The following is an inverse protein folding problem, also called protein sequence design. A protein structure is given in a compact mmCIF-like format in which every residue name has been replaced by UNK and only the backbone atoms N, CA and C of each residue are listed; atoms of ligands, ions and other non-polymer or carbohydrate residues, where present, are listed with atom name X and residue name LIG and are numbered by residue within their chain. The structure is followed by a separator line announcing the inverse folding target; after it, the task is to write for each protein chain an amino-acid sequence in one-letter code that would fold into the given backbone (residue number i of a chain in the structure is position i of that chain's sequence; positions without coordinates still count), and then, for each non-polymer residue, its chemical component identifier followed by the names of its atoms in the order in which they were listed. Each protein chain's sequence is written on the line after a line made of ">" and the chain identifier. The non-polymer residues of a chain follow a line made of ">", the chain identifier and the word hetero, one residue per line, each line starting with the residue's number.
data_IF_343506067404
#
_entry.id   IF_343506067404
#
_cell.length_a   1.000
_cell.length_b   1.000
_cell.length_c   1.000
_cell.angle_alpha   90.00
_cell.angle_beta   90.00
_cell.angle_gamma   90.00
#
_symmetry.space_group_name_H-M   'P 1'
#
loop_
_entity.id
_entity.type
_entity.pdbx_description
1 polymer ?
#
# COMPACT_ATOMS: atom_id res chain seq x y z
N UNK A 1 -19.64 7.20 -21.92
CA UNK A 1 -18.88 6.14 -22.71
C UNK A 1 -17.62 7.16 -22.86
N UNK A 2 -16.75 6.81 -22.18
CA UNK A 2 -14.87 7.01 -22.32
C UNK A 2 -15.05 7.08 -23.83
N UNK A 3 -14.21 8.31 -24.58
CA UNK A 3 -13.65 8.23 -25.79
C UNK A 3 -12.64 7.19 -26.00
N UNK A 4 -12.77 6.14 -26.04
CA UNK A 4 -11.83 4.44 -26.13
C UNK A 4 -11.14 4.76 -27.00
N UNK A 5 -10.71 5.74 -27.96
CA UNK A 5 -10.00 6.06 -28.72
C UNK A 5 -8.44 6.06 -28.80
N UNK A 6 -8.18 7.48 -27.53
CA UNK A 6 -7.35 7.77 -27.22
C UNK A 6 -6.66 7.20 -26.05
N UNK A 7 -6.77 5.86 -25.29
CA UNK A 7 -6.26 5.24 -24.30
C UNK A 7 -4.48 4.33 -24.51
N UNK A 8 -4.59 4.36 -26.32
CA UNK A 8 -3.26 3.53 -26.46
C UNK A 8 -2.39 4.17 -26.58
N UNK A 9 -2.12 5.59 -27.11
CA UNK A 9 -1.25 6.14 -27.08
C UNK A 9 -1.10 6.92 -25.82
N UNK A 10 -1.96 7.25 -24.98
CA UNK A 10 -1.58 7.91 -23.54
C UNK A 10 -1.10 6.78 -22.93
N UNK A 11 -1.37 5.53 -23.18
CA UNK A 11 -0.90 4.44 -21.53
C UNK A 11 0.59 4.02 -22.56
N UNK A 12 1.01 4.02 -23.74
CA UNK A 12 2.44 4.13 -24.19
C UNK A 12 2.50 5.26 -23.68
N UNK A 13 2.94 6.38 -23.82
CA UNK A 13 3.55 7.35 -23.54
C UNK A 13 3.65 7.45 -21.49
N UNK A 14 2.54 6.56 -21.22
CA UNK A 14 2.78 6.89 -19.48
C UNK A 14 4.06 5.80 -19.40
N UNK A 15 4.25 4.68 -20.65
CA UNK A 15 5.10 3.63 -20.03
C UNK A 15 6.36 3.84 -20.32
N UNK A 16 6.71 5.35 -21.64
CA UNK A 16 7.94 5.21 -21.56
C UNK A 16 8.30 6.51 -20.72
N UNK A 17 7.39 7.17 -20.31
CA UNK A 17 7.68 8.24 -19.10
C UNK A 17 8.33 7.51 -17.84
N UNK A 18 7.40 6.12 -17.30
CA UNK A 18 8.39 5.44 -16.19
C UNK A 18 9.10 4.34 -16.69
N UNK A 19 9.68 4.56 -17.82
CA UNK A 19 11.16 3.67 -18.17
C UNK A 19 12.13 4.84 -18.09
N UNK A 20 11.74 5.89 -18.72
CA UNK A 20 12.47 6.95 -18.41
C UNK A 20 12.99 7.54 -17.32
N UNK A 21 12.11 7.57 -16.25
CA UNK A 21 12.37 7.66 -14.96
C UNK A 21 13.48 6.20 -14.27
N UNK A 22 12.82 5.11 -14.45
CA UNK A 22 13.58 4.03 -14.05
C UNK A 22 15.08 3.82 -14.35
N UNK A 23 15.01 4.01 -16.05
CA UNK A 23 16.55 4.24 -16.03
C UNK A 23 16.92 5.24 -15.77
N UNK A 24 16.81 6.28 -15.27
CA UNK A 24 17.71 7.39 -14.53
C UNK A 24 17.72 7.21 -12.70
N UNK A 25 17.54 6.22 -12.42
CA UNK A 25 17.51 6.01 -10.45
C UNK A 25 19.18 5.84 -10.62
N UNK A 26 19.77 5.34 -11.28
CA UNK A 26 21.45 5.20 -11.09
C UNK A 26 22.01 6.40 -10.57
N UNK A 27 21.52 7.33 -11.47
CA UNK A 27 22.33 8.59 -11.36
C UNK A 27 21.42 9.34 -10.76
N UNK A 28 20.05 9.22 -10.33
CA UNK A 28 19.23 10.32 -9.67
C UNK A 28 19.42 10.50 -8.33
N UNK A 29 19.39 12.13 -7.84
CA UNK A 29 19.32 12.40 -6.97
C UNK A 29 18.47 11.43 -5.60
N UNK A 30 18.79 11.76 -4.29
CA UNK A 30 18.43 10.34 -3.45
C UNK A 30 17.79 11.87 -2.49
N UNK A 31 18.12 12.78 -2.64
CA UNK A 31 17.37 14.07 -1.73
C UNK A 31 16.52 14.53 -2.57
N UNK A 32 15.22 14.93 -1.39
CA UNK A 32 14.19 16.31 -2.47
C UNK A 32 15.06 17.35 -3.37
N UNK A 33 14.83 17.29 -4.36
CA UNK A 33 16.13 18.15 -5.12
C UNK A 33 15.11 19.41 -5.66
N UNK A 34 13.59 20.08 -5.47
CA UNK A 34 12.97 20.71 -5.57
C UNK A 34 12.86 21.35 -4.25
N UNK A 35 12.29 22.28 -3.76
CA UNK A 35 11.74 22.92 -2.78
C UNK A 35 10.16 22.38 -2.66
N UNK A 36 9.42 22.26 -1.75
CA UNK A 36 8.02 22.15 -1.55
C UNK A 36 7.40 23.47 -1.43
N UNK A 37 7.61 24.41 -1.72
CA UNK A 37 6.87 25.49 -2.79
C UNK A 37 6.62 25.62 -3.68
N UNK A 38 8.06 25.10 -4.38
CA UNK A 38 8.03 25.23 -5.86
C UNK A 38 7.37 24.29 -6.55
N UNK A 39 7.14 22.97 -5.84
CA UNK A 39 6.38 21.69 -6.28
C UNK A 39 4.15 22.27 -5.73
N UNK A 40 4.19 22.82 -4.89
CA UNK A 40 3.21 23.51 -4.42
C UNK A 40 2.41 24.38 -5.62
N UNK A 41 3.81 24.91 -5.74
CA UNK A 41 2.95 26.54 -7.00
C UNK A 41 2.60 26.12 -8.06
N UNK A 42 3.21 24.77 -8.06
CA UNK A 42 3.15 24.17 -10.11
C UNK A 42 1.74 23.18 -9.76
N UNK A 43 1.75 22.34 -8.83
CA UNK A 43 0.76 21.28 -8.18
C UNK A 43 -0.60 21.81 -8.00
N UNK A 44 -0.38 22.66 -7.17
CA UNK A 44 -1.93 23.00 -6.32
C UNK A 44 -2.38 24.38 -7.62
N UNK A 45 -3.43 23.64 -8.32
CA UNK A 45 -4.00 25.40 -9.37
C UNK A 45 -5.43 24.37 -8.88
N UNK A 46 -6.05 25.71 -9.11
CA UNK A 46 -7.88 25.29 -9.03
C UNK A 46 -8.15 24.46 -9.71
N UNK A 47 -9.20 23.85 -9.83
CA UNK A 47 -9.90 22.80 -10.83
C UNK A 47 -10.52 23.61 -11.60
N UNK A 48 -10.02 23.34 -12.60
CA UNK A 48 -10.51 23.63 -14.57
C UNK A 48 -12.12 23.48 -14.32
N UNK A 49 -12.96 24.70 -15.17
CA UNK A 49 -14.27 24.64 -15.65
C UNK A 49 -14.01 23.56 -16.62
N UNK A 50 -13.16 23.29 -17.29
CA UNK A 50 -13.21 23.01 -18.57
C UNK A 50 -12.48 21.23 -18.99
N UNK A 51 -12.45 20.32 -19.34
CA UNK A 51 -11.52 19.27 -19.22
C UNK A 51 -10.07 19.57 -20.16
N UNK A 52 -9.19 18.95 -19.54
CA UNK A 52 -7.99 19.49 -20.23
C UNK A 52 -7.59 17.76 -20.75
N UNK A 53 -6.31 18.09 -22.08
CA UNK A 53 -6.15 16.49 -22.65
C UNK A 53 -5.37 15.88 -21.75
N UNK A 54 -5.77 14.90 -21.39
CA UNK A 54 -5.61 13.76 -20.50
C UNK A 54 -3.76 13.18 -21.14
N UNK A 55 -3.33 13.39 -22.18
CA UNK A 55 -1.82 13.16 -22.47
C UNK A 55 -0.93 14.46 -21.51
N UNK A 56 -1.20 15.82 -21.90
CA UNK A 56 -0.54 17.20 -21.18
C UNK A 56 -0.75 16.98 -19.86
N UNK A 57 -1.65 16.24 -19.59
CA UNK A 57 -2.06 16.25 -17.44
C UNK A 57 -0.74 15.26 -16.87
N UNK A 58 -0.53 14.37 -18.00
CA UNK A 58 -0.05 13.23 -17.46
C UNK A 58 1.49 13.56 -17.91
N UNK A 59 2.29 14.00 -18.73
CA UNK A 59 3.57 14.49 -19.04
C UNK A 59 3.74 15.91 -18.13
N UNK A 60 2.71 16.70 -17.80
CA UNK A 60 2.87 17.51 -16.77
C UNK A 60 3.13 17.40 -15.19
N UNK A 61 2.49 15.76 -15.10
CA UNK A 61 2.91 15.17 -13.65
C UNK A 61 4.29 14.66 -13.64
N UNK A 62 4.27 13.83 -14.98
CA UNK A 62 5.67 13.24 -14.76
C UNK A 62 6.82 14.36 -14.71
N UNK A 63 6.92 15.29 -15.68
CA UNK A 63 7.73 16.46 -15.20
C UNK A 63 7.81 16.90 -14.16
N UNK A 64 7.21 17.77 -13.15
CA UNK A 64 6.76 18.32 -11.99
C UNK A 64 7.02 17.36 -10.70
N UNK A 65 6.19 15.67 -10.86
CA UNK A 65 6.11 15.17 -9.88
C UNK A 65 7.55 14.44 -9.79
N UNK A 66 8.21 14.08 -11.38
CA UNK A 66 9.04 13.05 -11.36
C UNK A 66 10.01 14.25 -10.90
N UNK A 67 10.12 15.36 -10.92
CA UNK A 67 11.62 16.12 -10.86
C UNK A 67 11.85 15.85 -8.83
N UNK A 68 10.06 16.18 -8.42
CA UNK A 68 10.20 16.07 -7.21
C UNK A 68 10.20 15.30 -6.43
N UNK A 69 10.53 13.71 -7.25
CA UNK A 69 10.23 12.86 -6.36
C UNK A 69 11.80 12.04 -5.82
N UNK A 70 11.87 11.45 -4.91
CA UNK A 70 13.16 11.23 -4.51
C UNK A 70 13.62 9.66 -5.23
N UNK A 71 14.65 9.50 -5.40
CA UNK A 71 15.12 8.26 -5.98
C UNK A 71 15.12 7.26 -4.75
N UNK A 72 13.93 6.84 -4.07
CA UNK A 72 13.92 6.02 -3.17
C UNK A 72 14.55 4.08 -4.28
N UNK A 73 13.98 4.04 -5.14
CA UNK A 73 14.25 2.92 -5.80
C UNK A 73 15.61 2.68 -6.35
N UNK A 74 16.34 3.80 -6.38
CA UNK A 74 17.67 4.09 -6.97
C UNK A 74 19.12 2.93 -5.80
N UNK A 75 19.93 2.51 -5.97
CA UNK A 75 21.09 1.82 -5.29
C UNK A 75 21.69 2.93 -4.73
N UNK A 76 21.47 4.15 -4.08
CA UNK A 76 22.14 5.53 -3.53
C UNK A 76 21.18 5.55 -2.23
N UNK A 77 20.20 5.14 -2.26
CA UNK A 77 18.74 5.66 -1.22
C UNK A 77 19.18 4.75 -0.20
N UNK A 78 19.46 5.23 0.98
CA UNK A 78 19.81 4.55 2.22
C UNK A 78 19.26 5.26 3.65
N UNK A 79 18.05 5.79 3.18
CA UNK A 79 17.03 6.40 4.06
C UNK A 79 16.23 5.28 4.75
N UNK A 80 15.48 4.87 6.11
CA UNK A 80 14.69 4.06 6.36
C UNK A 80 14.69 2.53 6.37
N UNK A 81 13.55 1.88 6.30
CA UNK A 81 13.14 0.44 5.90
C UNK A 81 12.49 0.93 4.74
N UNK A 82 13.31 0.94 3.66
CA UNK A 82 12.09 1.44 2.29
C UNK A 82 13.14 0.58 1.40
N UNK A 83 12.13 -0.37 0.66
CA UNK A 83 12.76 -1.20 -0.36
C UNK A 83 12.34 -0.35 -1.88
N UNK A 84 12.92 -0.70 -2.76
CA UNK A 84 12.21 -0.60 -3.82
C UNK A 84 11.32 -2.01 -4.39
N UNK A 85 10.33 -1.03 -5.82
CA UNK A 85 9.88 -2.52 -6.48
C UNK A 85 10.82 -2.99 -7.65
N UNK A 86 10.54 -4.07 -7.62
CA UNK A 86 11.08 -5.04 -8.73
C UNK A 86 10.32 -4.40 -10.00
N UNK A 87 10.75 -4.74 -11.42
CA UNK A 87 10.16 -4.65 -12.54
C UNK A 87 8.88 -5.48 -12.64
N UNK A 88 9.07 -6.44 -12.26
CA UNK A 88 7.90 -7.26 -12.52
C UNK A 88 6.24 -7.10 -11.29
N UNK A 89 7.08 -6.34 -10.33
CA UNK A 89 5.71 -5.90 -9.22
C UNK A 89 5.33 -5.12 -10.09
N UNK A 90 5.73 -4.07 -10.34
CA UNK A 90 5.63 -2.64 -11.11
C UNK A 90 4.93 -2.90 -12.44
N UNK A 91 4.60 -3.95 -12.59
CA UNK A 91 4.13 -4.48 -14.52
C UNK A 91 3.13 -5.04 -13.97
N UNK A 92 3.02 -5.59 -12.93
CA UNK A 92 2.04 -6.23 -12.16
C UNK A 92 0.77 -5.32 -11.65
N UNK A 93 0.95 -4.10 -11.11
CA UNK A 93 0.64 -3.13 -10.38
C UNK A 93 -0.18 -2.39 -11.38
N UNK A 94 0.39 -2.15 -13.03
CA UNK A 94 -0.62 -1.68 -13.91
C UNK A 94 -1.48 -2.85 -14.42
N UNK A 95 -1.24 -3.67 -14.21
CA UNK A 95 -2.24 -4.90 -14.37
C UNK A 95 -3.70 -4.40 -13.55
N UNK A 96 -3.12 -4.51 -11.97
CA UNK A 96 -4.42 -4.21 -10.85
C UNK A 96 -5.12 -2.99 -11.02
N UNK A 97 -4.35 -1.93 -11.49
CA UNK A 97 -5.02 -0.69 -11.93
C UNK A 97 -6.13 -0.87 -13.08
N UNK A 98 -5.36 -1.65 -14.22
CA UNK A 98 -6.08 -1.78 -15.46
C UNK A 98 -7.51 -2.35 -15.60
N UNK A 99 -7.32 -3.61 -14.36
CA UNK A 99 -8.87 -4.03 -14.36
C UNK A 99 -9.42 -3.69 -13.27
N UNK A 100 -8.95 -2.83 -12.54
CA UNK A 100 -10.12 -2.16 -11.93
C UNK A 100 -10.99 -2.87 -10.75
N UNK A 101 -10.60 -3.97 -9.99
CA UNK A 101 -11.40 -4.62 -9.57
C UNK A 101 -11.88 -4.41 -7.83
N UNK A 102 -13.18 -4.11 -7.58
CA UNK A 102 -12.97 -4.51 -6.29
C UNK A 102 -12.49 -5.92 -5.09
N UNK A 103 -11.59 -6.02 -4.85
CA UNK A 103 -11.12 -7.54 -4.38
C UNK A 103 -11.75 -7.68 -2.71
N UNK A 104 -12.84 -6.75 -2.53
CA UNK A 104 -13.63 -6.76 -1.23
C UNK A 104 -14.56 -8.35 -0.61
N UNK A 105 -14.95 -8.75 -2.04
CA UNK A 105 -16.06 -9.97 -2.12
C UNK A 105 -15.29 -10.59 -3.32
N UNK A 106 -15.65 -11.88 -2.84
CA UNK A 106 -15.05 -13.38 -4.51
C UNK A 106 -15.88 -12.41 -5.24
N UNK A 107 -17.34 -12.39 -5.47
CA UNK A 107 -18.29 -12.10 -6.70
C UNK A 107 -17.79 -11.07 -7.26
N UNK A 108 -17.04 -10.12 -6.88
CA UNK A 108 -16.80 -8.81 -7.28
C UNK A 108 -15.33 -8.58 -7.52
N UNK A 109 -14.30 -9.76 -7.81
CA UNK A 109 -12.89 -9.35 -7.91
C UNK A 109 -12.30 -11.30 -7.96
N UNK A 110 -12.98 -11.70 -8.17
CA UNK A 110 -12.43 -13.76 -8.31
C UNK A 110 -10.95 -13.88 -8.34
N UNK A 111 -10.57 -13.03 -9.65
CA UNK A 111 -9.47 -12.89 -9.83
C UNK A 111 -8.01 -12.51 -9.00
N UNK A 112 -8.76 -11.86 -8.29
CA UNK A 112 -7.95 -10.95 -7.07
C UNK A 112 -7.70 -12.31 -6.25
N UNK A 113 -8.64 -12.46 -5.30
CA UNK A 113 -9.02 -13.74 -3.95
C UNK A 113 -7.97 -15.18 -5.00
N UNK A 114 -7.76 -15.73 -6.17
CA UNK A 114 -7.24 -16.43 -6.52
C UNK A 114 -5.95 -16.17 -6.61
N UNK A 115 -5.39 -15.12 -6.97
CA UNK A 115 -4.34 -14.72 -6.48
C UNK A 115 -3.88 -14.75 -5.33
N UNK A 116 -4.65 -14.11 -4.39
CA UNK A 116 -3.94 -14.23 -2.94
C UNK A 116 -4.37 -16.04 -2.24
N UNK A 117 -5.29 -16.86 -2.64
CA UNK A 117 -5.07 -18.28 -2.62
C UNK A 117 -4.09 -18.57 -3.24
N UNK A 118 -3.66 -18.39 -4.32
CA UNK A 118 -1.99 -18.82 -4.58
C UNK A 118 -0.76 -18.63 -3.90
N UNK A 119 -0.98 -17.13 -3.10
CA UNK A 119 0.47 -16.67 -2.86
C UNK A 119 0.37 -16.97 -1.59
N UNK A 120 -0.53 -17.40 -1.11
CA UNK A 120 -0.53 -17.18 0.56
C UNK A 120 -0.06 -18.52 1.02
N UNK A 121 -0.72 -19.53 0.49
CA UNK A 121 0.58 -20.70 1.03
C UNK A 121 1.93 -20.57 0.68
N UNK A 122 2.49 -20.05 -0.64
CA UNK A 122 3.94 -20.11 -0.90
C UNK A 122 4.87 -18.99 -0.01
N UNK A 123 4.05 -18.29 0.56
CA UNK A 123 4.36 -17.26 1.70
C UNK A 123 4.77 -18.00 2.91
N UNK A 124 3.91 -18.63 3.98
CA UNK A 124 4.28 -19.93 4.46
C UNK A 124 4.93 -21.00 4.28
N UNK A 125 4.98 -21.57 3.30
CA UNK A 125 6.44 -21.91 2.78
C UNK A 125 7.85 -21.52 2.86
N UNK A 126 7.46 -20.36 1.91
CA UNK A 126 8.96 -19.18 1.90
C UNK A 126 9.40 -18.61 3.56
N UNK A 127 8.63 -18.52 4.71
CA UNK A 127 8.55 -18.21 5.94
C UNK A 127 9.11 -19.45 6.80
N UNK A 128 8.78 -20.68 6.24
CA UNK A 128 9.21 -21.51 7.22
C UNK A 128 7.64 -21.52 8.28
N UNK A 129 6.63 -21.20 8.02
CA UNK A 129 5.30 -21.25 8.93
C UNK A 129 5.15 -22.22 9.00
N UNK A 130 4.26 -22.74 9.88
CA UNK A 130 3.10 -23.87 10.35
C UNK A 130 2.33 -24.29 9.01
N UNK A 131 1.82 -25.19 8.42
CA UNK A 131 1.12 -25.24 7.65
C UNK A 131 -0.32 -25.06 7.57
N UNK A 132 -0.86 -24.95 8.90
CA UNK A 132 -2.11 -24.63 9.33
C UNK A 132 -2.36 -23.00 9.95
N UNK A 133 -0.80 -21.93 9.27
CA UNK A 133 -0.97 -21.18 9.59
C UNK A 133 -2.09 -20.27 8.51
N UNK A 134 -2.74 -19.44 8.91
CA UNK A 134 -3.77 -18.23 7.95
C UNK A 134 -2.83 -17.14 7.94
N UNK A 135 -3.51 -16.93 6.20
CA UNK A 135 -2.61 -15.90 5.77
C UNK A 135 -3.72 -14.32 5.17
N UNK A 136 -3.50 -13.19 5.32
CA UNK A 136 -4.28 -12.49 4.47
C UNK A 136 -3.34 -11.19 4.32
N UNK A 137 -3.47 -10.60 2.73
CA UNK A 137 -3.09 -9.46 2.89
C UNK A 137 -3.17 -8.08 2.91
N UNK A 138 -2.55 -7.44 3.60
CA UNK A 138 -3.20 -5.94 4.01
C UNK A 138 -2.29 -4.97 3.40
N UNK A 139 -2.59 -3.36 3.38
CA UNK A 139 -2.15 -2.85 2.82
C UNK A 139 -0.98 -1.91 3.83
N UNK A 140 -0.28 -2.57 4.98
CA UNK A 140 0.93 -2.81 5.48
C UNK A 140 0.96 -3.11 6.63
N UNK A 141 2.01 -2.88 7.52
CA UNK A 141 2.49 -3.19 9.08
C UNK A 141 1.58 -2.52 9.88
N UNK A 142 0.60 -1.88 9.82
CA UNK A 142 0.26 -1.15 10.85
C UNK A 142 -1.39 -1.83 11.05
N UNK A 143 -1.91 -2.34 9.20
CA UNK A 143 -3.40 -3.43 9.51
C UNK A 143 -2.51 -4.14 9.97
N UNK A 144 -1.76 -5.21 9.75
CA UNK A 144 -1.61 -6.56 10.05
C UNK A 144 -1.16 -6.26 11.48
N UNK A 145 -0.50 -5.85 12.11
CA UNK A 145 -0.65 -5.60 13.73
C UNK A 145 -2.09 -5.35 14.20
N UNK A 146 -3.21 -4.61 13.59
CA UNK A 146 -4.49 -4.59 13.69
C UNK A 146 -4.99 -5.61 13.85
N UNK A 147 -5.30 -6.62 12.55
CA UNK A 147 -5.49 -7.80 12.48
C UNK A 147 -5.43 -8.95 13.27
N UNK A 148 -3.85 -9.27 13.52
CA UNK A 148 -3.35 -10.13 14.47
C UNK A 148 -3.72 -9.63 15.59
N UNK A 149 -3.69 -8.47 16.05
CA UNK A 149 -4.30 -8.06 17.62
C UNK A 149 -5.98 -8.17 17.82
N UNK A 150 -5.95 -7.86 17.21
CA UNK A 150 -7.77 -8.40 17.04
C UNK A 150 -7.97 -9.48 17.60
N UNK A 151 -7.73 -10.79 16.05
CA UNK A 151 -7.93 -12.04 16.40
C UNK A 151 -7.25 -12.35 17.51
N UNK A 152 -6.14 -11.94 18.31
CA UNK A 152 -5.23 -12.36 19.44
C UNK A 152 -6.35 -11.53 20.52
N UNK A 153 -7.12 -10.90 20.50
CA UNK A 153 -7.65 -10.08 21.55
C UNK A 153 -9.35 -10.92 21.63
N UNK A 154 -9.89 -11.44 20.29
CA UNK A 154 -11.28 -12.23 20.85
C UNK A 154 -10.73 -13.34 21.02
N UNK A 155 -9.44 -13.99 20.73
CA UNK A 155 -8.96 -15.53 21.67
C UNK A 155 -8.77 -14.89 23.04
N UNK A 156 -8.61 -14.85 22.98
CA UNK A 156 -7.99 -14.25 24.58
C UNK A 156 -8.99 -14.34 25.13
N UNK A 157 -10.31 -13.29 25.24
CA UNK A 157 -11.35 -12.95 25.92
C UNK A 157 -12.59 -14.10 25.61
N UNK A 158 -12.58 -14.81 24.70
CA UNK A 158 -13.09 -15.90 24.15
C UNK A 158 -12.93 -17.47 25.68
N UNK A 159 -11.41 -17.48 25.79
CA UNK A 159 -10.92 -18.13 26.58
C UNK A 159 -11.28 -17.77 28.08
N UNK A 160 -11.63 -16.56 28.16
CA UNK A 160 -11.76 -16.19 29.58
C UNK A 160 -13.72 -15.99 29.43
N UNK A 161 -14.27 -16.86 28.80
CA UNK A 161 -15.50 -16.72 28.97
C UNK A 161 -16.32 -15.49 28.36
N UNK A 162 -15.81 -14.32 28.03
CA UNK A 162 -15.84 -13.11 27.30
C UNK A 162 -16.39 -12.94 25.91
N UNK A 163 -17.23 -13.06 25.79
CA UNK A 163 -17.49 -12.71 23.90
C UNK A 163 -17.65 -11.39 23.49
N UNK A 164 -16.48 -10.38 23.52
CA UNK A 164 -16.98 -9.16 22.80
C UNK A 164 -17.33 -8.75 21.13
N UNK A 165 -17.27 -9.83 20.81
CA UNK A 165 -18.42 -9.54 19.66
C UNK A 165 -19.83 -9.26 20.04
N UNK A 166 -20.60 -9.77 20.58
CA UNK A 166 -21.80 -9.38 21.29
C UNK A 166 -21.86 -8.50 22.38
N UNK A 167 -20.70 -8.23 23.56
CA UNK A 167 -21.25 -7.73 24.26
C UNK A 167 -20.14 -6.18 24.26
N UNK A 168 -19.04 -6.08 23.63
CA UNK A 168 -17.54 -5.14 23.13
C UNK A 168 -17.03 -5.42 24.46
N UNK A 169 -16.18 -4.65 24.55
CA UNK A 169 -15.41 -4.13 25.83
C UNK A 169 -15.36 -3.91 26.97
N UNK A 170 -16.60 -3.33 26.94
CA UNK A 170 -17.18 -2.60 28.48
C UNK A 170 -17.23 -3.60 29.34
N UNK A 171 -16.68 -3.54 30.35
CA UNK A 171 -16.43 -4.76 31.81
C UNK A 171 -15.88 -6.55 31.23
N UNK A 172 -15.08 -6.38 30.04
CA UNK A 172 -14.52 -7.35 29.32
C UNK A 172 -13.42 -7.46 30.80
N UNK A 173 -13.14 -8.68 31.26
CA UNK A 173 -11.38 -9.31 31.63
C UNK A 173 -10.73 -8.43 31.35
N UNK A 174 -9.62 -7.70 31.71
CA UNK A 174 -8.35 -6.90 31.61
C UNK A 174 -7.47 -8.26 30.64
N UNK A 175 -6.76 -7.50 29.89
CA UNK A 175 -6.30 -8.16 28.96
C UNK A 175 -4.22 -7.31 28.91
N UNK A 176 -3.60 -8.16 29.52
CA UNK A 176 -2.23 -8.04 30.06
C UNK A 176 -1.46 -8.08 28.07
N UNK A 177 -0.91 -6.85 27.76
CA UNK A 177 -0.11 -6.80 26.22
C UNK A 177 1.47 -6.50 27.15
N UNK A 178 2.03 -7.43 26.42
CA UNK A 178 3.33 -7.45 26.66
C UNK A 178 4.47 -6.64 25.12
N UNK A 179 4.98 -5.70 25.03
CA UNK A 179 5.80 -4.97 24.03
C UNK A 179 7.18 -4.69 24.28
N UNK A 180 7.92 -5.08 23.17
CA UNK A 180 9.36 -4.89 23.48
C UNK A 180 9.95 -3.34 23.61
N UNK A 181 10.39 -2.98 24.30
CA UNK A 181 10.82 -1.58 24.64
C UNK A 181 11.44 -0.83 23.34
N UNK A 182 11.63 -1.27 22.34
CA UNK A 182 12.07 -1.32 20.96
C UNK A 182 10.76 -1.44 19.83
N UNK A 183 9.85 -1.74 19.94
CA UNK A 183 8.42 -2.13 19.62
C UNK A 183 7.98 -0.49 18.47
N UNK A 184 8.02 -0.86 17.06
CA UNK A 184 7.21 0.10 16.07
C UNK A 184 6.09 1.06 16.44
N UNK A 185 5.94 2.53 16.64
CA UNK A 185 5.23 2.74 17.17
C UNK A 185 3.56 2.60 16.66
N UNK A 186 3.57 1.85 15.06
CA UNK A 186 2.11 1.42 14.77
C UNK A 186 1.86 0.27 15.68
N UNK A 187 2.26 -0.88 16.42
CA UNK A 187 1.83 -1.13 17.62
C UNK A 187 1.03 -0.37 18.83
N UNK A 188 1.76 0.45 19.30
CA UNK A 188 0.81 1.43 20.06
C UNK A 188 -0.36 1.61 19.41
N UNK A 189 -0.36 1.92 18.06
CA UNK A 189 -1.81 2.81 17.18
C UNK A 189 -2.59 1.55 17.12
N UNK A 190 -2.17 0.44 16.79
CA UNK A 190 -3.04 -0.73 16.72
C UNK A 190 -3.78 -1.18 18.38
N UNK A 191 -2.77 -0.93 19.07
CA UNK A 191 -3.97 -1.46 20.13
C UNK A 191 -4.98 -0.41 20.66
N UNK A 192 -4.65 0.83 20.38
CA UNK A 192 -5.41 1.84 20.30
C UNK A 192 -6.56 1.95 19.47
N UNK A 193 -6.34 1.71 18.36
CA UNK A 193 -7.97 1.41 17.94
C UNK A 193 -8.58 0.48 18.13
N UNK A 194 -8.10 -0.53 19.04
CA UNK A 194 -8.39 -1.76 19.28
C UNK A 194 -9.22 -1.52 20.86
N UNK A 195 -9.10 -0.31 22.04
CA UNK A 195 -9.32 -0.16 22.94
C UNK A 195 -8.71 -0.72 24.25
N UNK A 196 -7.48 -0.97 23.79
CA UNK A 196 -6.46 -1.67 24.45
C UNK A 196 -5.23 -0.72 24.66
N UNK A 197 -5.26 0.46 24.57
CA UNK A 197 -4.61 1.54 25.50
C UNK A 197 -5.27 2.88 26.76
#
# INVERSE_FOLDING_TARGET
>A
MLAMNEHPELLRRTSELAIEYLDSLPDRPVTGHRDVHDLRRELVRELPEEGEDARAVVEELARIGGEGAIGIAGPRYFGFVIGGSLPSALAADWLTSTWDQNAGLYAAGPAASVVEEAVGPWLIDLFGLPPTASYGLVTGCQMAHFTCLAAARQAVLERAGWDVTGQGLFGAPEIEVIVGAEAHSTVLTALQYLGLG
#
